data_IF_239456574292
#
_entry.id   IF_239456574292
#
_cell.length_a   1.000
_cell.length_b   1.000
_cell.length_c   1.000
_cell.angle_alpha   90.00
_cell.angle_beta   90.00
_cell.angle_gamma   90.00
#
_symmetry.space_group_name_H-M   'P 1'
#
loop_
_entity.id
_entity.type
_entity.pdbx_description
1 polymer ?
#
# COMPACT_ATOMS: atom_id res chain seq x y z
N UNK A 1 6.65 -25.70 -0.33
CA UNK A 1 5.25 -25.93 -0.07
C UNK A 1 4.52 -24.81 -0.91
N UNK A 2 4.31 -25.72 -2.08
CA UNK A 2 3.68 -25.00 -3.08
C UNK A 2 2.62 -23.86 -2.63
N UNK A 3 2.32 -22.76 -3.60
CA UNK A 3 1.32 -21.77 -3.60
C UNK A 3 0.01 -22.49 -3.21
N UNK A 4 -0.98 -22.12 -2.77
CA UNK A 4 -1.78 -22.45 -2.59
C UNK A 4 -3.05 -22.00 -3.60
N UNK A 5 -3.87 -22.39 -4.11
CA UNK A 5 -4.58 -22.72 -4.99
C UNK A 5 -5.69 -21.22 -5.39
N UNK A 6 -5.39 -20.31 -5.08
CA UNK A 6 -5.54 -19.28 -5.22
C UNK A 6 -4.38 -17.26 -5.15
N UNK A 7 -4.27 -17.07 -5.95
CA UNK A 7 -3.07 -15.84 -5.42
C UNK A 7 -3.71 -15.28 -4.22
N UNK A 8 -2.87 -15.01 -3.55
CA UNK A 8 -2.56 -14.21 -2.33
C UNK A 8 -2.32 -12.65 -2.24
N UNK A 9 -3.07 -12.43 -1.31
CA UNK A 9 -3.15 -10.79 -1.54
C UNK A 9 -2.05 -10.34 -0.50
N UNK A 10 -1.42 -9.20 -1.31
CA UNK A 10 -0.22 -8.57 -0.90
C UNK A 10 0.01 -7.84 -0.04
N UNK A 11 0.34 -7.59 1.26
CA UNK A 11 0.03 -6.80 2.56
C UNK A 11 0.69 -5.73 2.23
N UNK A 12 2.11 -5.88 2.13
CA UNK A 12 3.58 -5.14 2.22
C UNK A 12 4.85 -5.75 2.03
N UNK A 13 5.95 -5.15 1.37
CA UNK A 13 7.05 -5.47 1.99
C UNK A 13 8.10 -4.47 2.42
N UNK A 14 9.07 -4.65 3.31
CA UNK A 14 9.81 -4.48 3.92
C UNK A 14 11.07 -5.29 3.69
N UNK A 15 12.75 -4.20 4.14
CA UNK A 15 13.81 -5.37 4.28
C UNK A 15 13.88 -6.42 3.21
N UNK A 16 13.57 -6.37 2.51
CA UNK A 16 13.65 -7.88 1.32
C UNK A 16 12.53 -8.71 1.76
N UNK A 17 11.61 -8.62 2.85
CA UNK A 17 10.66 -9.36 3.47
C UNK A 17 9.37 -9.41 2.65
N UNK A 18 8.84 -10.52 2.18
CA UNK A 18 7.18 -10.13 1.59
C UNK A 18 5.98 -10.56 2.42
N UNK A 19 4.87 -9.80 3.12
CA UNK A 19 3.68 -10.38 3.66
C UNK A 19 3.09 -10.74 2.87
N UNK A 20 2.37 -11.91 2.71
CA UNK A 20 0.85 -12.27 2.08
C UNK A 20 0.04 -12.93 3.30
N UNK A 21 -1.22 -12.47 2.15
CA UNK A 21 -2.45 -12.54 2.72
C UNK A 21 -3.55 -14.08 2.47
N UNK A 22 -3.13 -15.00 2.61
CA UNK A 22 -4.63 -15.60 1.66
C UNK A 22 -5.79 -15.71 2.03
N UNK A 23 -6.72 -15.97 0.83
CA UNK A 23 -8.26 -16.39 1.32
C UNK A 23 -8.64 -17.15 1.94
N UNK A 24 -7.35 -18.10 2.66
CA UNK A 24 -7.92 -19.33 3.95
C UNK A 24 -7.51 -18.73 5.07
N UNK A 25 -7.29 -17.15 4.85
CA UNK A 25 -6.87 -16.76 6.41
C UNK A 25 -5.87 -17.05 6.90
N UNK A 26 -4.96 -17.49 6.00
CA UNK A 26 -3.15 -17.88 6.20
C UNK A 26 -2.76 -16.37 6.06
N UNK A 27 -1.33 -16.15 6.81
CA UNK A 27 -1.03 -15.05 6.77
C UNK A 27 0.81 -15.57 6.11
N UNK A 28 1.66 -15.23 5.35
CA UNK A 28 3.10 -15.86 6.19
C UNK A 28 4.19 -14.07 5.59
N UNK A 29 4.89 -14.37 6.09
CA UNK A 29 5.95 -13.87 6.01
C UNK A 29 7.09 -14.76 5.15
N UNK A 30 7.44 -14.28 3.94
CA UNK A 30 8.23 -14.33 2.51
C UNK A 30 9.56 -13.96 2.20
N UNK A 31 10.77 -14.68 2.65
CA UNK A 31 11.78 -14.23 2.05
C UNK A 31 12.33 -14.86 0.88
N UNK A 32 12.14 -14.20 -0.50
CA UNK A 32 12.09 -14.85 -1.85
C UNK A 32 13.68 -15.19 -2.01
N UNK A 33 14.40 -14.12 -1.18
CA UNK A 33 16.19 -14.42 -1.62
C UNK A 33 16.44 -15.96 -0.91
N UNK A 34 15.94 -16.61 0.20
CA UNK A 34 16.30 -17.84 0.54
C UNK A 34 15.06 -18.59 0.60
N UNK A 35 14.17 -18.20 -0.27
CA UNK A 35 13.47 -18.94 -0.68
C UNK A 35 12.15 -19.55 0.40
N UNK A 36 12.48 -19.25 1.77
CA UNK A 36 11.78 -19.55 2.95
C UNK A 36 10.29 -18.38 3.49
N UNK A 37 9.54 -19.61 3.75
CA UNK A 37 8.18 -18.77 4.47
C UNK A 37 8.00 -18.72 5.93
N UNK A 38 7.59 -18.01 6.74
CA UNK A 38 7.25 -18.03 8.24
C UNK A 38 5.21 -18.07 7.99
N UNK A 39 4.63 -19.49 8.44
CA UNK A 39 3.29 -19.01 8.46
C UNK A 39 2.96 -18.64 9.49
N UNK A 40 2.56 -16.85 10.02
CA UNK A 40 2.13 -16.46 11.10
C UNK A 40 0.87 -17.07 11.41
N UNK A 41 0.64 -17.33 12.92
CA UNK A 41 -0.60 -17.85 13.62
C UNK A 41 -1.86 -17.75 12.69
N UNK A 42 -2.87 -18.41 12.56
CA UNK A 42 -4.45 -18.59 12.25
C UNK A 42 -4.75 -17.14 13.32
N UNK A 43 -5.09 -16.26 12.25
CA UNK A 43 -5.77 -15.61 12.99
C UNK A 43 -7.18 -15.31 13.07
N UNK A 44 -8.18 -15.08 13.48
CA UNK A 44 -10.21 -15.07 13.45
C UNK A 44 -10.60 -13.97 12.69
N UNK A 45 -9.30 -13.20 12.15
CA UNK A 45 -9.78 -11.99 11.59
C UNK A 45 -9.76 -11.96 10.27
N UNK A 46 -10.36 -11.08 9.75
CA UNK A 46 -9.85 -10.34 7.67
C UNK A 46 -11.01 -11.60 7.29
N UNK A 47 -11.83 -11.91 7.32
CA UNK A 47 -13.44 -12.56 6.16
C UNK A 47 -13.89 -11.53 5.66
N UNK A 48 -13.40 -10.19 5.89
CA UNK A 48 -14.24 -8.80 5.35
C UNK A 48 -13.68 -9.25 3.92
N UNK A 49 -14.43 -9.01 2.68
CA UNK A 49 -13.29 -8.45 0.97
C UNK A 49 -13.09 -7.23 1.76
N UNK A 50 -13.24 -6.19 1.86
CA UNK A 50 -12.82 -5.10 2.34
C UNK A 50 -11.57 -4.82 3.41
N UNK A 51 -11.15 -5.82 3.70
CA UNK A 51 -10.20 -6.25 4.93
C UNK A 51 -8.99 -4.81 4.44
N UNK A 52 -8.38 -3.83 5.28
CA UNK A 52 -7.28 -3.24 4.73
C UNK A 52 -6.03 -3.53 5.09
N UNK A 53 -4.45 -3.73 4.77
CA UNK A 53 -3.58 -4.07 4.92
C UNK A 53 -2.72 -3.54 5.26
N UNK A 54 -1.15 -3.77 5.77
CA UNK A 54 -0.29 -2.99 6.51
C UNK A 54 0.86 -3.84 6.54
N UNK A 55 2.08 -3.65 5.94
CA UNK A 55 3.30 -4.17 6.64
C UNK A 55 4.30 -3.45 7.03
N UNK A 56 5.09 -3.30 8.04
CA UNK A 56 5.94 -2.58 8.58
C UNK A 56 6.84 -3.29 9.36
N UNK A 57 8.08 -2.18 9.87
CA UNK A 57 9.16 -2.67 10.49
C UNK A 57 9.85 -1.44 11.46
N UNK A 58 9.97 -2.43 12.68
CA UNK A 58 10.20 -1.31 13.61
C UNK A 58 11.85 -1.27 14.11
N UNK A 59 12.50 -0.09 13.40
CA UNK A 59 14.04 -0.10 13.37
C UNK A 59 15.09 -0.52 14.96
N UNK A 60 13.86 0.39 15.53
CA UNK A 60 14.27 0.25 17.04
C UNK A 60 13.93 -0.66 18.08
N UNK A 61 13.45 -1.61 17.58
CA UNK A 61 13.58 -3.03 18.46
C UNK A 61 13.62 -4.16 17.18
N UNK A 62 13.68 -3.81 16.09
CA UNK A 62 14.20 -5.43 15.02
C UNK A 62 13.20 -6.12 14.94
N UNK A 63 12.02 -5.96 15.32
CA UNK A 63 10.56 -6.37 14.58
C UNK A 63 10.21 -5.85 13.23
N UNK A 64 9.07 -7.02 13.00
CA UNK A 64 8.22 -6.75 11.67
C UNK A 64 7.04 -6.58 11.95
N UNK A 65 6.05 -5.78 12.07
CA UNK A 65 4.67 -5.82 12.24
C UNK A 65 3.79 -6.27 10.97
N UNK A 66 2.44 -6.67 11.54
CA UNK A 66 1.62 -7.07 10.21
C UNK A 66 0.42 -6.63 10.69
N UNK A 67 -0.35 -5.49 10.30
CA UNK A 67 -1.88 -4.74 10.45
C UNK A 67 -2.97 -5.44 9.08
N UNK A 68 -4.13 -5.62 9.86
CA UNK A 68 -5.20 -5.76 9.34
C UNK A 68 -6.26 -4.94 10.40
N UNK A 69 -7.22 -4.52 8.82
CA UNK A 69 -7.87 -3.57 9.70
C UNK A 69 -9.30 -3.50 8.85
N UNK A 70 -10.32 -3.97 9.56
CA UNK A 70 -11.34 -4.68 9.29
C UNK A 70 -12.54 -3.76 9.62
N UNK A 71 -13.49 -2.72 8.51
CA UNK A 71 -14.29 -1.96 8.87
C UNK A 71 -15.77 -3.15 9.10
N UNK A 72 -16.31 -3.22 10.46
CA UNK A 72 -17.59 -3.81 10.12
C UNK A 72 -18.77 -2.70 10.63
N UNK A 73 -19.77 -3.30 9.78
CA UNK A 73 -20.70 -2.93 9.73
C UNK A 73 -22.09 -3.18 9.84
N UNK A 74 -23.02 -2.51 9.31
CA UNK A 74 -24.63 -3.19 9.01
C UNK A 74 -24.61 -2.12 7.81
N UNK A 75 -25.14 -3.05 6.43
CA UNK A 75 -25.67 -2.38 5.52
C UNK A 75 -26.90 -2.46 4.50
N UNK A 76 -27.19 -1.28 4.40
CA UNK A 76 -29.21 -1.24 4.29
C UNK A 76 -28.89 0.06 3.37
N UNK A 77 -29.40 -0.74 1.95
CA UNK A 77 -29.65 0.18 0.79
C UNK A 77 -28.72 0.83 0.28
N UNK A 78 -27.03 0.78 0.56
CA UNK A 78 -25.82 0.78 0.63
C UNK A 78 -25.21 1.94 1.16
N UNK A 79 -26.08 2.49 2.44
CA UNK A 79 -25.47 3.05 3.44
C UNK A 79 -25.30 2.24 4.68
N UNK A 80 -24.28 2.57 5.20
CA UNK A 80 -23.39 1.85 6.52
C UNK A 80 -23.56 2.48 7.46
N UNK A 81 -24.47 1.94 9.03
CA UNK A 81 -24.23 2.54 10.46
C UNK A 81 -23.81 1.64 10.87
N UNK A 82 -23.64 2.00 12.30
CA UNK A 82 -22.44 0.88 13.41
C UNK A 82 -21.73 0.31 13.28
N UNK A 83 -20.76 1.39 12.51
CA UNK A 83 -19.32 1.35 11.98
C UNK A 83 -18.78 0.89 13.39
N UNK A 84 -18.04 -0.03 12.90
CA UNK A 84 -17.10 -0.27 13.78
C UNK A 84 -15.43 -0.48 13.32
N UNK A 85 -14.70 -0.23 14.00
CA UNK A 85 -13.36 -0.74 13.42
C UNK A 85 -12.30 -1.92 13.92
N UNK A 86 -11.85 -2.92 13.81
CA UNK A 86 -11.49 -3.51 14.14
C UNK A 86 -9.59 -4.02 13.85
N UNK A 87 -9.41 -3.54 14.48
CA UNK A 87 -7.30 -3.51 13.91
C UNK A 87 -6.80 -4.43 14.80
N UNK A 88 -6.28 -5.48 13.93
CA UNK A 88 -5.05 -6.82 14.20
C UNK A 88 -3.93 -6.16 14.08
N UNK A 89 -2.88 -6.80 15.04
CA UNK A 89 -1.58 -6.33 14.67
C UNK A 89 -0.97 -7.48 15.54
N UNK A 90 0.02 -8.14 14.21
CA UNK A 90 1.19 -8.91 14.49
C UNK A 90 1.81 -8.52 14.91
N UNK A 91 2.71 -8.95 15.74
CA UNK A 91 4.29 -8.79 16.01
C UNK A 91 5.10 -9.84 16.06
N UNK A 92 6.15 -9.60 15.39
CA UNK A 92 6.97 -10.69 15.09
C UNK A 92 8.06 -11.25 16.51
N UNK A 93 7.99 -10.18 17.56
CA UNK A 93 8.61 -10.62 18.71
C UNK A 93 7.80 -11.18 19.65
N UNK A 94 6.90 -11.03 19.88
CA UNK A 94 5.76 -12.01 21.00
C UNK A 94 5.20 -12.82 20.13
N UNK A 95 5.39 -13.17 18.72
CA UNK A 95 4.50 -14.20 17.53
C UNK A 95 3.35 -14.16 18.10
N UNK A 96 2.49 -13.13 18.62
CA UNK A 96 1.44 -13.25 18.48
C UNK A 96 0.39 -12.26 17.89
N UNK A 97 -1.10 -11.70 18.43
CA UNK A 97 -1.94 -10.90 17.58
C UNK A 97 -2.53 -10.05 19.00
N UNK A 98 -2.33 -8.64 18.48
CA UNK A 98 -3.10 -7.81 19.67
C UNK A 98 -4.23 -6.78 18.45
N UNK A 99 -5.48 -7.32 18.99
CA UNK A 99 -6.50 -6.40 18.62
C UNK A 99 -7.03 -5.26 19.54
N UNK A 100 -7.30 -3.88 18.78
CA UNK A 100 -7.78 -3.06 18.70
C UNK A 100 -9.10 -2.38 18.46
N UNK A 101 -9.85 -2.32 19.14
CA UNK A 101 -11.19 -1.67 18.81
C UNK A 101 -11.28 0.00 18.42
N UNK A 102 -12.30 0.30 17.82
CA UNK A 102 -12.74 1.66 17.51
C UNK A 102 -12.13 2.55 18.09
N UNK A 103 -10.93 2.12 17.07
CA UNK A 103 -9.93 3.47 16.38
C UNK A 103 -9.91 3.70 15.18
N UNK A 104 -9.98 5.13 14.22
CA UNK A 104 -10.41 5.14 13.08
C UNK A 104 -11.80 5.15 12.79
N UNK A 105 -12.34 5.40 14.01
CA UNK A 105 -14.31 5.26 13.92
C UNK A 105 -14.87 7.01 13.08
N UNK A 106 -15.21 6.65 11.92
CA UNK A 106 -15.77 7.52 11.20
C UNK A 106 -14.67 7.90 9.94
N UNK A 107 -13.68 7.07 10.18
CA UNK A 107 -12.12 7.51 9.09
C UNK A 107 -12.34 5.88 8.07
N UNK A 108 -12.38 6.10 6.82
CA UNK A 108 -12.59 4.89 5.72
C UNK A 108 -11.22 4.89 5.00
N UNK A 109 -10.70 3.88 4.94
CA UNK A 109 -9.18 4.01 4.18
C UNK A 109 -9.41 3.14 2.65
N UNK A 110 -9.11 3.69 2.04
CA UNK A 110 -9.77 3.70 0.80
C UNK A 110 -8.78 2.55 -0.17
N UNK A 111 -7.19 2.67 -0.34
CA UNK A 111 -6.03 1.62 -0.53
C UNK A 111 -6.48 0.78 0.61
N UNK A 112 -6.79 -0.68 -0.06
CA UNK A 112 -6.27 -2.07 0.48
C UNK A 112 -4.74 -2.11 1.66
N UNK A 113 -3.66 -1.95 0.48
CA UNK A 113 -2.34 -1.77 1.00
C UNK A 113 -1.43 -0.52 1.60
N UNK A 114 -1.46 -0.45 2.60
CA UNK A 114 -0.60 0.48 3.26
C UNK A 114 0.91 0.38 2.91
N UNK A 115 1.23 1.52 2.56
CA UNK A 115 2.57 2.02 2.43
C UNK A 115 3.75 2.10 3.63
N UNK A 116 4.53 1.50 3.07
CA UNK A 116 5.80 1.72 4.65
C UNK A 116 6.74 2.26 4.29
N UNK A 117 7.07 2.94 5.01
CA UNK A 117 7.69 4.54 4.74
C UNK A 117 8.33 4.89 6.19
N UNK A 118 9.97 5.10 6.53
CA UNK A 118 10.58 5.51 7.51
C UNK A 118 10.04 5.31 9.11
N UNK A 119 9.73 4.16 9.19
CA UNK A 119 9.00 3.07 10.31
C UNK A 119 7.56 3.50 10.37
N UNK A 120 6.98 4.25 9.19
CA UNK A 120 4.82 4.46 8.92
C UNK A 120 4.66 4.06 8.10
N UNK A 121 3.52 3.38 8.24
CA UNK A 121 2.30 2.65 7.48
C UNK A 121 1.04 4.16 7.25
N UNK A 122 1.29 4.17 5.96
CA UNK A 122 0.30 4.61 5.22
C UNK A 122 -0.77 4.59 4.14
N UNK A 123 -2.19 4.99 4.82
CA UNK A 123 -3.43 5.01 3.86
C UNK A 123 -3.96 6.18 3.36
N UNK A 124 -4.58 6.15 2.29
CA UNK A 124 -5.65 7.29 1.41
C UNK A 124 -6.45 7.08 2.27
N UNK A 125 -7.76 8.34 2.51
CA UNK A 125 -8.59 8.12 3.58
C UNK A 125 -9.50 9.00 2.82
N UNK A 126 -11.08 8.21 3.10
CA UNK A 126 -12.37 9.15 2.95
C UNK A 126 -13.10 9.45 4.15
N UNK A 127 -14.47 9.94 4.01
CA UNK A 127 -15.60 10.43 4.97
C UNK A 127 -16.29 9.55 4.80
N UNK A 128 -16.22 8.74 4.10
CA UNK A 128 -17.78 7.43 3.80
C UNK A 128 -17.14 6.31 2.89
N UNK A 129 -17.79 5.02 3.33
CA UNK A 129 -17.37 4.34 2.10
C UNK A 129 -17.57 4.44 0.90
N UNK A 130 -18.49 4.98 0.63
CA UNK A 130 -18.25 5.27 -1.13
C UNK A 130 -18.26 6.59 -1.24
N UNK A 131 -17.55 7.48 -0.49
CA UNK A 131 -17.34 8.96 -0.60
C UNK A 131 -15.39 8.38 -0.89
N UNK A 132 -15.13 8.06 -2.45
CA UNK A 132 -14.05 8.29 -3.30
C UNK A 132 -13.04 9.60 -2.81
N UNK A 133 -13.77 10.82 -2.30
CA UNK A 133 -13.19 11.81 -2.39
C UNK A 133 -12.38 11.48 -0.84
N UNK A 134 -10.85 12.16 -1.68
CA UNK A 134 -9.51 11.51 -0.49
C UNK A 134 -10.00 13.09 0.09
N UNK A 135 -9.74 12.70 1.78
CA UNK A 135 -9.55 13.59 2.55
C UNK A 135 -8.11 14.28 2.91
N UNK A 136 -7.97 12.87 3.31
CA UNK A 136 -6.72 12.80 4.16
C UNK A 136 -5.43 11.66 3.80
N UNK A 137 -4.12 11.73 4.24
CA UNK A 137 -3.97 10.67 4.48
C UNK A 137 -3.42 10.08 6.22
N UNK A 138 -3.46 8.99 6.59
CA UNK A 138 -3.34 8.35 7.68
C UNK A 138 -2.05 7.57 7.84
N UNK A 139 -1.59 7.72 8.98
CA UNK A 139 -0.42 7.34 8.81
C UNK A 139 -0.45 6.14 10.32
N UNK A 140 0.47 5.28 10.47
CA UNK A 140 0.79 4.74 11.66
C UNK A 140 2.21 4.70 11.90
N UNK A 141 2.53 5.02 13.43
CA UNK A 141 3.80 4.44 13.60
C UNK A 141 3.56 3.34 14.08
N UNK A 142 4.61 2.43 13.50
CA UNK A 142 5.39 0.66 13.87
C UNK A 142 5.94 0.70 15.28
N UNK A 143 6.60 1.72 15.31
CA UNK A 143 7.38 1.59 17.02
C UNK A 143 5.99 2.34 18.27
N UNK A 144 5.87 3.26 18.12
CA UNK A 144 4.77 3.53 18.87
C UNK A 144 3.72 2.84 19.16
N UNK A 145 3.00 2.50 18.19
CA UNK A 145 1.74 1.84 17.97
C UNK A 145 0.64 3.34 18.07
N UNK A 146 0.93 4.33 17.63
CA UNK A 146 0.21 5.48 17.35
C UNK A 146 -0.46 5.61 15.78
N UNK A 147 -1.43 6.39 15.76
CA UNK A 147 -1.97 7.26 14.47
C UNK A 147 -1.23 8.45 14.13
N UNK A 148 -0.92 8.70 13.19
CA UNK A 148 -0.65 10.21 12.78
C UNK A 148 -1.68 10.92 11.69
N UNK A 149 -2.25 11.69 11.24
CA UNK A 149 -2.69 12.43 9.93
C UNK A 149 -1.41 13.46 9.23
N UNK A 150 -1.64 13.00 7.92
CA UNK A 150 -0.58 14.06 7.01
C UNK A 150 -1.73 14.37 6.05
N UNK A 151 -1.55 15.30 5.87
CA UNK A 151 -2.06 16.84 4.65
C UNK A 151 -1.86 16.09 3.03
N UNK A 152 -2.71 16.38 2.64
CA UNK A 152 -2.43 16.18 1.14
C UNK A 152 -2.17 17.04 0.62
N UNK A 153 -1.40 17.43 -0.53
CA UNK A 153 -1.06 18.39 -1.64
C UNK A 153 -2.62 19.40 -1.89
N UNK A 154 -2.27 20.42 -2.15
CA UNK A 154 -3.33 21.15 -2.56
C UNK A 154 -3.70 21.32 -4.10
N UNK A 155 -4.66 20.32 -4.50
CA UNK A 155 -5.01 20.35 -5.82
C UNK A 155 -6.34 20.75 -5.99
N UNK A 156 -5.95 22.24 -7.08
CA UNK A 156 -6.89 23.50 -7.61
C UNK A 156 -8.07 22.41 -8.36
N UNK A 157 -7.91 21.59 -9.19
CA UNK A 157 -8.95 20.64 -9.57
C UNK A 157 -9.54 19.40 -9.03
N UNK A 158 -10.64 19.68 -9.51
CA UNK A 158 -11.39 18.14 -9.27
C UNK A 158 -10.76 16.65 -9.30
N UNK A 159 -10.31 16.42 -8.10
CA UNK A 159 -9.90 14.91 -7.96
C UNK A 159 -10.19 13.87 -8.05
N UNK A 160 -10.21 13.19 -8.81
CA UNK A 160 -11.09 11.79 -9.08
C UNK A 160 -10.64 10.67 -8.62
N UNK A 161 -9.12 10.50 -8.17
CA UNK A 161 -8.46 8.93 -7.78
C UNK A 161 -7.32 9.69 -7.24
N UNK A 162 -7.04 9.19 -6.23
CA UNK A 162 -5.51 9.48 -5.58
C UNK A 162 -4.97 8.11 -5.32
N UNK A 163 -3.85 7.74 -5.33
CA UNK A 163 -3.45 6.15 -5.19
C UNK A 163 -1.55 6.81 -4.87
N UNK A 164 -1.27 5.96 -3.75
CA UNK A 164 0.14 6.16 -3.17
C UNK A 164 0.89 5.44 -3.61
N UNK A 165 2.29 5.82 -3.48
CA UNK A 165 3.48 4.78 -3.94
C UNK A 165 4.39 5.04 -2.72
N UNK A 166 5.64 4.24 -3.23
CA UNK A 166 6.93 4.53 -2.68
C UNK A 166 7.71 3.95 -3.23
N UNK A 167 8.90 5.24 -3.18
CA UNK A 167 10.24 5.04 -4.83
C UNK A 167 11.41 5.14 -2.99
N UNK A 168 12.53 4.96 -3.38
CA UNK A 168 13.88 5.26 -2.92
C UNK A 168 13.67 5.92 -1.49
N UNK A 169 12.34 4.96 -0.88
CA UNK A 169 12.44 5.86 0.92
C UNK A 169 11.47 6.98 0.74
N UNK A 170 10.48 7.34 -0.60
CA UNK A 170 10.01 8.48 -0.16
C UNK A 170 8.53 8.24 -0.84
N UNK A 171 7.88 9.28 -0.16
CA UNK A 171 6.13 8.89 -0.45
C UNK A 171 5.76 9.22 -1.68
N UNK A 172 4.83 8.79 -2.93
CA UNK A 172 4.20 9.39 -3.75
C UNK A 172 3.11 9.69 -3.25
N UNK A 173 2.51 10.35 -4.17
CA UNK A 173 1.09 10.22 -4.20
C UNK A 173 0.42 10.78 -5.46
N UNK A 174 0.24 10.08 -6.61
CA UNK A 174 -0.56 10.12 -7.82
C UNK A 174 -1.83 10.60 -7.47
N UNK A 175 -2.73 12.05 -8.46
CA UNK A 175 -3.90 12.67 -8.28
C UNK A 175 -4.22 12.35 -9.86
N UNK A 176 -5.05 11.76 -9.61
CA UNK A 176 -5.76 11.75 -11.32
C UNK A 176 -6.64 13.12 -11.29
N UNK A 177 -6.37 13.95 -12.33
CA UNK A 177 -7.43 15.35 -12.36
C UNK A 177 -8.66 15.28 -13.08
N UNK A 178 -8.40 14.52 -14.26
CA UNK A 178 -9.57 14.30 -15.08
C UNK A 178 -9.27 12.66 -15.91
N UNK A 179 -10.19 11.63 -15.68
CA UNK A 179 -10.42 10.32 -16.08
C UNK A 179 -9.57 10.04 -17.40
N UNK A 180 -9.11 9.42 -18.06
CA UNK A 180 -8.69 8.89 -19.03
C UNK A 180 -7.25 10.27 -19.84
N UNK A 181 -6.96 11.46 -19.08
CA UNK A 181 -6.27 12.15 -19.76
C UNK A 181 -4.46 12.64 -18.75
N UNK A 182 -4.80 12.83 -17.35
CA UNK A 182 -3.57 13.38 -17.10
C UNK A 182 -3.66 12.92 -15.68
N UNK A 183 -2.87 12.53 -15.20
CA UNK A 183 -2.28 12.01 -13.21
C UNK A 183 -0.81 12.98 -13.27
N UNK A 184 -1.12 13.57 -11.92
CA UNK A 184 -0.11 14.81 -11.35
C UNK A 184 0.49 13.69 -10.02
N UNK A 185 2.10 13.39 -10.26
CA UNK A 185 2.72 12.76 -8.99
C UNK A 185 3.68 13.95 -8.21
N UNK A 186 3.18 13.76 -7.30
CA UNK A 186 3.42 14.69 -6.18
C UNK A 186 4.72 13.67 -4.92
N UNK A 187 5.68 14.33 -4.39
CA UNK A 187 6.66 13.73 -3.60
C UNK A 187 6.23 14.42 -2.54
N UNK A 188 6.21 13.72 -1.34
CA UNK A 188 6.41 14.29 0.49
C UNK A 188 8.10 14.43 0.28
N UNK A 189 8.29 16.02 0.57
CA UNK A 189 9.23 16.30 0.87
C UNK A 189 9.61 16.82 2.12
N UNK A 190 10.59 16.69 3.06
CA UNK A 190 10.88 17.20 4.50
C UNK A 190 9.96 16.98 5.59
N UNK A 191 10.43 15.45 6.37
CA UNK A 191 9.03 15.46 7.28
C UNK A 191 9.32 15.74 8.32
N UNK A 192 10.91 16.35 8.72
CA UNK A 192 11.74 16.70 10.09
C UNK A 192 11.21 18.30 10.63
N UNK A 193 10.71 19.00 9.57
CA UNK A 193 10.27 20.94 10.16
C UNK A 193 8.89 20.88 9.72
N UNK A 194 8.87 20.92 8.14
CA UNK A 194 7.58 21.41 7.73
C UNK A 194 7.23 20.19 6.88
N UNK A 195 6.00 19.75 6.99
CA UNK A 195 5.41 18.47 6.11
C UNK A 195 5.10 19.59 4.53
N UNK A 196 5.87 19.39 3.63
CA UNK A 196 5.76 20.51 2.33
C UNK A 196 5.15 18.92 1.19
N UNK A 197 4.77 19.02 0.04
CA UNK A 197 4.30 18.18 -0.74
C UNK A 197 4.96 19.43 -2.26
N UNK A 198 5.59 18.44 -3.35
CA UNK A 198 6.07 18.95 -4.35
C UNK A 198 5.89 18.17 -5.53
N UNK A 199 4.94 18.91 -6.36
CA UNK A 199 4.57 18.36 -7.72
C UNK A 199 6.13 18.26 -8.46
N UNK A 200 6.42 16.67 -8.58
CA UNK A 200 7.55 16.31 -9.76
C UNK A 200 7.07 16.29 -10.99
N UNK A 201 6.14 15.86 -11.74
CA UNK A 201 5.63 15.99 -13.33
C UNK A 201 4.29 15.68 -13.17
N UNK A 202 3.53 16.05 -14.50
CA UNK A 202 2.30 15.48 -15.13
C UNK A 202 2.51 14.18 -16.00
N UNK A 203 1.88 13.14 -15.76
CA UNK A 203 1.74 12.03 -16.63
C UNK A 203 0.61 12.38 -17.62
N UNK A 204 0.46 12.37 -19.05
CA UNK A 204 -0.54 12.29 -20.07
C UNK A 204 -0.87 11.12 -20.54
N UNK A 205 -1.66 10.34 -20.30
CA UNK A 205 -1.97 9.11 -20.86
C UNK A 205 -2.52 9.22 -22.73
N UNK A 206 -2.38 8.20 -23.62
CA UNK A 206 -3.04 8.35 -24.70
C UNK A 206 -4.40 8.24 -24.60
N UNK A 207 -5.03 8.87 -25.54
CA UNK A 207 -6.43 9.23 -25.45
C UNK A 207 -7.35 8.18 -25.81
N UNK A 208 -6.87 6.91 -25.77
CA UNK A 208 -8.23 6.06 -26.16
C UNK A 208 -7.70 4.47 -25.45
N UNK A 209 -7.14 4.51 -24.23
CA UNK A 209 -6.74 3.60 -23.49
C UNK A 209 -7.11 3.02 -21.81
N UNK A 210 -8.32 4.40 -21.64
CA UNK A 210 -8.67 4.51 -20.53
C UNK A 210 -9.84 4.06 -19.43
N UNK A 211 -11.05 3.85 -20.53
CA UNK A 211 -12.41 3.86 -20.23
C UNK A 211 -12.85 2.43 -19.31
N UNK A 212 -11.70 1.49 -19.27
CA UNK A 212 -12.47 0.12 -18.32
C UNK A 212 -11.35 -0.20 -16.99
N UNK A 213 -9.95 0.62 -17.16
CA UNK A 213 -9.20 -0.12 -15.91
C UNK A 213 -8.65 0.61 -14.82
N UNK A 214 -9.46 1.92 -14.79
CA UNK A 214 -9.33 3.19 -13.79
C UNK A 214 -10.48 3.91 -13.07
N UNK A 215 -11.47 3.31 -13.12
CA UNK A 215 -12.14 4.27 -11.97
C UNK A 215 -12.78 3.80 -11.00
N UNK A 216 -12.36 2.40 -10.48
CA UNK A 216 -11.87 2.22 -8.83
C UNK A 216 -10.61 2.81 -8.23
N UNK A 217 -11.05 3.21 -7.00
CA UNK A 217 -9.87 4.05 -5.71
C UNK A 217 -9.46 2.97 -5.00
N UNK A 218 -10.30 1.75 -5.34
CA UNK A 218 -10.24 0.87 -4.71
C UNK A 218 -8.73 0.33 -4.82
N UNK A 219 -8.29 0.03 -5.61
CA UNK A 219 -6.94 -0.68 -6.78
C UNK A 219 -5.49 0.30 -6.40
N UNK A 220 -5.47 -0.48 -5.38
CA UNK A 220 -3.55 0.36 -5.13
C UNK A 220 -3.05 -0.31 -6.32
N UNK A 221 -1.70 0.44 -7.16
CA UNK A 221 -1.14 0.60 -8.08
C UNK A 221 0.46 0.71 -7.49
N UNK A 222 1.06 0.43 -7.99
CA UNK A 222 2.68 0.89 -8.00
C UNK A 222 3.93 1.09 -8.36
N UNK A 223 3.57 2.66 -8.29
CA UNK A 223 4.83 3.03 -9.09
C UNK A 223 5.96 2.86 -8.96
N UNK A 224 7.37 2.31 -9.17
CA UNK A 224 8.17 2.19 -8.74
C UNK A 224 9.10 3.03 -10.22
N UNK A 225 9.90 4.75 -9.56
CA UNK A 225 11.10 5.36 -10.37
C UNK A 225 11.91 4.24 -9.82
N UNK A 226 12.88 4.57 -10.79
CA UNK A 226 14.16 3.74 -10.78
C UNK A 226 15.19 5.22 -10.94
N UNK A 227 15.99 5.29 -10.13
CA UNK A 227 17.05 6.30 -10.73
C UNK A 227 18.23 5.64 -10.96
N UNK A 228 18.12 5.53 -12.67
CA UNK A 228 19.10 4.84 -13.36
C UNK A 228 19.84 6.28 -14.06
N UNK A 229 21.13 6.02 -14.48
CA UNK A 229 21.47 6.95 -15.39
C UNK A 229 20.72 8.05 -16.31
N UNK A 230 19.02 7.18 -16.60
CA UNK A 230 18.58 8.01 -17.68
C UNK A 230 17.09 8.46 -17.41
N UNK A 231 17.17 7.77 -15.59
CA UNK A 231 16.10 8.20 -15.03
C UNK A 231 14.38 7.75 -15.08
N UNK A 232 14.76 6.93 -15.86
CA UNK A 232 13.49 6.26 -16.06
C UNK A 232 12.18 5.88 -15.06
N UNK A 233 11.41 6.12 -15.55
CA UNK A 233 10.48 5.81 -14.56
C UNK A 233 9.14 4.69 -15.07
N UNK A 234 8.96 3.75 -14.10
CA UNK A 234 8.47 2.27 -14.37
C UNK A 234 7.01 2.48 -13.84
N UNK A 235 6.00 2.52 -14.13
CA UNK A 235 4.41 2.68 -13.93
C UNK A 235 4.09 1.14 -13.99
N UNK A 236 3.24 0.79 -12.68
CA UNK A 236 2.74 -0.33 -12.92
C UNK A 236 1.22 -0.33 -12.31
N UNK A 237 0.11 -0.61 -13.26
CA UNK A 237 -1.26 -0.30 -13.21
C UNK A 237 -2.11 -1.87 -13.48
N UNK A 238 -2.72 -2.25 -12.99
CA UNK A 238 -3.96 -3.26 -13.03
C UNK A 238 -3.90 -3.29 -14.68
N UNK A 239 -3.24 -4.55 -15.70
CA UNK A 239 -3.19 -4.67 -16.93
C UNK A 239 -2.13 -3.89 -17.42
N UNK A 240 -1.63 -2.99 -16.90
CA UNK A 240 -0.38 -2.39 -17.66
C UNK A 240 1.08 -2.08 -17.56
N UNK A 241 1.90 -2.60 -17.91
CA UNK A 241 3.22 -1.75 -17.37
C UNK A 241 3.50 -0.64 -18.36
N UNK A 242 3.95 0.51 -18.15
CA UNK A 242 4.02 1.86 -18.59
C UNK A 242 5.73 2.06 -17.90
N UNK A 243 6.51 2.73 -19.25
CA UNK A 243 7.80 2.96 -18.82
C UNK A 243 7.75 4.73 -19.29
N UNK A 244 8.26 5.80 -18.62
CA UNK A 244 8.45 7.47 -18.80
C UNK A 244 9.30 7.31 -19.18
N UNK A 245 10.28 8.16 -19.94
CA UNK A 245 11.54 9.06 -19.79
C UNK A 245 11.64 9.72 -18.61
N UNK A 246 12.69 9.56 -18.02
CA UNK A 246 12.80 10.21 -16.24
C UNK A 246 13.09 11.90 -16.92
N UNK A 247 13.86 12.25 -17.60
CA UNK A 247 14.58 13.34 -18.13
C UNK A 247 13.04 14.02 -18.83
N UNK A 248 12.33 13.68 -19.92
CA UNK A 248 11.93 14.41 -20.72
C UNK A 248 10.15 14.25 -20.24
N UNK A 249 10.20 13.12 -19.01
CA UNK A 249 8.69 12.50 -18.87
C UNK A 249 7.53 12.28 -19.50
N UNK A 250 8.47 12.09 -20.94
CA UNK A 250 7.42 11.28 -22.07
C UNK A 250 7.31 9.73 -21.94
N UNK A 251 6.47 9.49 -22.28
CA UNK A 251 5.96 8.33 -22.42
C UNK A 251 7.02 7.52 -23.54
N UNK A 252 7.83 6.31 -23.22
CA UNK A 252 8.14 5.17 -23.89
C UNK A 252 8.14 4.42 -24.52
N UNK A 253 6.83 3.23 -23.87
CA UNK A 253 6.59 2.37 -23.66
C UNK A 253 5.58 2.22 -23.02
N UNK A 254 4.26 0.64 -23.33
CA UNK A 254 3.51 0.35 -22.78
C UNK A 254 3.47 -1.55 -23.06
N UNK A 255 3.30 -1.97 -22.10
CA UNK A 255 3.06 -3.48 -22.15
C UNK A 255 1.90 -3.99 -21.45
N UNK A 256 1.07 -4.41 -22.57
CA UNK A 256 -0.47 -4.87 -21.55
C UNK A 256 -0.45 -6.26 -21.31
N UNK A 257 -0.23 -6.77 -19.80
CA UNK A 257 -0.52 -7.88 -19.27
C UNK A 257 -2.11 -7.92 -19.11
N UNK A 258 -2.21 -9.52 -19.47
CA UNK A 258 -3.42 -10.42 -19.07
C UNK A 258 -2.75 -10.98 -17.72
N UNK A 259 -4.16 -10.89 -17.13
CA UNK A 259 -4.43 -11.27 -15.62
C UNK A 259 -3.60 -10.54 -14.30
N UNK A 260 -2.50 -9.34 -14.72
CA UNK A 260 -2.25 -9.18 -13.37
C UNK A 260 -3.38 -7.63 -12.69
N UNK A 261 -3.96 -8.29 -12.36
CA UNK A 261 -4.55 -7.23 -11.42
C UNK A 261 -4.18 -6.62 -10.03
N UNK A 262 -2.58 -7.65 -9.65
CA UNK A 262 -1.77 -6.75 -8.74
C UNK A 262 -0.60 -6.88 -8.61
N UNK A 263 -0.03 -6.25 -10.17
CA UNK A 263 1.17 -5.98 -10.44
C UNK A 263 1.89 -5.68 -9.71
N UNK A 264 2.74 -5.87 -8.59
CA UNK A 264 4.24 -5.15 -7.56
C UNK A 264 5.42 -5.46 -7.69
N UNK A 265 6.21 -4.44 -8.31
CA UNK A 265 7.85 -4.53 -8.23
C UNK A 265 8.42 -4.64 -6.92
N UNK A 266 9.50 -5.71 -7.00
CA UNK A 266 9.96 -5.75 -5.50
C UNK A 266 11.12 -5.55 -5.99
N UNK A 267 11.68 -4.82 -5.48
CA UNK A 267 13.21 -4.02 -5.97
C UNK A 267 14.41 -4.42 -4.70
N UNK A 268 14.87 -5.33 -5.27
CA UNK A 268 16.61 -6.35 -4.61
C UNK A 268 16.97 -4.87 -4.18
N UNK A 269 17.17 -4.52 -3.35
CA UNK A 269 18.50 -3.71 -3.10
C UNK A 269 19.36 -5.62 -1.97
N UNK A 270 20.43 -5.88 -2.05
CA UNK A 270 20.47 -7.26 -1.79
C UNK A 270 21.09 -6.80 -0.42
N UNK A 271 20.69 -6.68 0.80
CA UNK A 271 21.12 -6.67 1.91
C UNK A 271 20.91 -8.03 2.15
N UNK A 272 22.32 -8.31 3.28
CA UNK A 272 22.63 -8.95 3.39
C UNK A 272 21.97 -9.71 4.63
N UNK A 273 21.60 -10.95 4.59
CA UNK A 273 20.65 -11.89 5.33
C UNK A 273 20.43 -11.71 6.75
N UNK A 274 19.74 -11.30 7.48
CA UNK A 274 19.33 -11.01 8.88
C UNK A 274 19.27 -12.56 9.70
N UNK A 275 19.85 -13.04 10.61
CA UNK A 275 18.96 -14.88 11.00
C UNK A 275 17.95 -14.58 11.79
N UNK A 276 16.76 -15.58 10.73
CA UNK A 276 15.71 -15.76 11.71
C UNK A 276 15.69 -17.08 12.24
N UNK A 277 16.60 -16.74 13.70
CA UNK A 277 17.23 -17.67 14.91
C UNK A 277 15.90 -18.61 15.27
N UNK A 278 15.41 -19.47 14.90
CA UNK A 278 14.51 -20.19 15.60
C UNK A 278 15.44 -20.35 16.65
N UNK A 279 15.10 -20.65 17.74
CA UNK A 279 15.13 -20.72 19.39
C UNK A 279 13.88 -22.01 19.90
N UNK A 280 14.50 -23.17 19.59
CA UNK A 280 13.62 -24.42 19.55
C UNK A 280 14.39 -23.93 20.90
N UNK A 281 13.02 -24.25 21.79
CA UNK A 281 12.86 -24.67 23.46
C UNK A 281 13.17 -26.43 23.40
N UNK A 282 13.62 -26.63 24.01
CA UNK A 282 14.02 -28.22 24.53
C UNK A 282 13.24 -27.77 26.21
#
# INVERSE_FOLDING_TARGET
>A
MDPPCSPPFFVGSVNGLICLFSRRRDTYIWNPTIRKSKKLFKSSWGTSCYTKYGFGYDDSRDYYKALFIDHCGNSYNGEFFNTRVVINIYSSRTNSWTILHDQLKGIFLLNYSGKFINGEIYWATSTGIHDYNVRNNISFDVADETWGSLELPICREEVFNIKLGVVESELFVLYTCKPGTTSDVWILKDRRVNVSWTKRFTIEYPQYDVLYGFDSPIFTFSIYLRQSDDDDILLLIPGKIMIFDGSTKKFKHTAIVKECNTAKIYGENIVNSLTISCKSSA
#
